data_IF_804025525022
#
_entry.id   IF_804025525022
#
_cell.length_a   1.000
_cell.length_b   1.000
_cell.length_c   1.000
_cell.angle_alpha   90.00
_cell.angle_beta   90.00
_cell.angle_gamma   90.00
#
_symmetry.space_group_name_H-M   'P 1'
#
loop_
_entity.id
_entity.type
_entity.pdbx_description
1 polymer ?
#
# COMPACT_ATOMS: atom_id res chain seq x y z
N UNK A 1 9.23 18.54 -4.56
CA UNK A 1 8.48 18.96 -6.37
C UNK A 1 7.81 17.53 -6.91
N UNK A 2 6.92 17.57 -7.30
CA UNK A 2 6.00 16.43 -8.07
C UNK A 2 6.60 17.17 -9.84
N UNK A 3 7.05 15.67 -10.85
CA UNK A 3 7.16 16.36 -11.82
C UNK A 3 6.69 14.95 -12.81
N UNK A 4 5.26 15.45 -13.69
CA UNK A 4 4.96 14.32 -14.44
C UNK A 4 5.25 14.48 -15.97
N UNK A 5 5.86 13.16 -16.10
CA UNK A 5 6.38 12.39 -17.45
C UNK A 5 4.77 11.90 -18.64
N UNK A 6 4.55 13.28 -19.00
CA UNK A 6 3.67 12.70 -20.22
C UNK A 6 3.68 11.82 -20.95
N UNK A 7 3.12 11.21 -21.85
CA UNK A 7 3.10 10.99 -23.33
C UNK A 7 3.01 9.71 -23.90
N UNK A 8 2.74 9.03 -24.84
CA UNK A 8 1.48 7.43 -25.38
C UNK A 8 2.68 6.47 -24.73
N UNK A 9 1.86 5.31 -25.12
CA UNK A 9 2.56 3.73 -24.73
C UNK A 9 3.46 4.36 -26.48
N UNK A 10 5.17 3.21 -25.45
CA UNK A 10 6.25 3.45 -25.96
C UNK A 10 6.81 4.78 -26.73
N UNK A 11 6.41 5.65 -26.04
CA UNK A 11 7.04 7.32 -26.11
C UNK A 11 8.52 7.50 -25.96
N UNK A 12 9.23 6.09 -24.72
CA UNK A 12 10.21 6.46 -24.17
C UNK A 12 10.49 7.02 -23.25
N UNK A 13 9.66 7.30 -22.08
CA UNK A 13 8.87 7.55 -20.30
C UNK A 13 10.15 6.94 -19.36
N UNK A 14 10.02 5.63 -19.87
CA UNK A 14 10.92 4.97 -18.99
C UNK A 14 12.17 4.89 -19.45
N UNK A 15 12.34 5.25 -20.74
CA UNK A 15 14.19 5.20 -20.77
C UNK A 15 14.39 6.46 -20.12
N UNK A 16 13.42 7.31 -20.19
CA UNK A 16 13.77 9.05 -19.98
C UNK A 16 14.58 9.08 -18.44
N UNK A 17 13.38 7.87 -17.61
CA UNK A 17 13.82 7.66 -15.91
C UNK A 17 15.12 6.85 -16.41
N UNK A 18 15.28 5.86 -16.73
CA UNK A 18 16.66 5.08 -17.05
C UNK A 18 17.68 5.97 -17.26
N UNK A 19 17.62 7.08 -18.18
CA UNK A 19 18.54 7.99 -18.33
C UNK A 19 18.93 8.93 -17.38
N UNK A 20 17.99 9.36 -16.64
CA UNK A 20 18.13 10.20 -15.41
C UNK A 20 18.77 9.35 -14.55
N UNK A 21 18.31 8.40 -14.09
CA UNK A 21 19.31 7.29 -13.01
C UNK A 21 20.45 6.95 -13.43
N UNK A 22 20.58 6.65 -14.69
CA UNK A 22 22.21 6.19 -14.86
C UNK A 22 23.11 7.89 -14.80
N UNK A 23 22.53 8.71 -15.13
CA UNK A 23 23.69 9.92 -15.11
C UNK A 23 23.55 10.02 -13.63
N UNK A 24 22.60 10.44 -12.46
CA UNK A 24 22.89 10.24 -11.40
C UNK A 24 24.09 9.47 -10.60
N UNK A 25 24.40 8.05 -11.37
CA UNK A 25 24.90 7.01 -11.22
C UNK A 25 26.49 7.56 -11.34
N UNK A 26 26.53 7.60 -12.56
CA UNK A 26 27.80 7.69 -13.08
C UNK A 26 28.29 9.20 -12.59
N UNK A 27 27.33 10.37 -11.89
CA UNK A 27 27.71 11.36 -10.83
C UNK A 27 27.79 11.48 -9.39
N UNK A 28 27.91 9.91 -9.08
CA UNK A 28 27.98 9.59 -8.08
C UNK A 28 26.79 10.28 -6.81
N UNK A 29 25.85 10.42 -7.26
CA UNK A 29 24.66 10.90 -6.95
C UNK A 29 23.82 9.97 -6.43
N UNK A 30 23.80 9.91 -4.52
CA UNK A 30 23.22 8.91 -4.22
C UNK A 30 21.35 9.34 -4.21
N UNK A 31 20.39 8.22 -3.21
CA UNK A 31 19.30 9.04 -2.61
C UNK A 31 18.36 8.80 -4.24
N UNK A 32 18.73 8.01 -5.02
CA UNK A 32 17.69 7.78 -6.46
C UNK A 32 16.82 6.14 -6.34
N UNK A 33 15.53 6.56 -5.77
CA UNK A 33 14.42 5.27 -6.08
C UNK A 33 13.37 5.09 -6.91
N UNK A 34 13.68 3.95 -7.45
CA UNK A 34 12.76 3.80 -8.79
C UNK A 34 11.38 2.87 -8.34
N UNK A 35 10.11 3.50 -7.90
CA UNK A 35 9.03 2.47 -7.43
C UNK A 35 8.10 2.20 -8.85
N UNK A 36 7.77 0.80 -8.97
CA UNK A 36 7.30 0.04 -10.08
C UNK A 36 6.45 -0.96 -9.53
N UNK A 37 5.51 -1.56 -10.06
CA UNK A 37 4.51 -2.57 -9.92
C UNK A 37 5.49 -3.98 -9.53
N UNK A 38 4.83 -4.64 -8.61
CA UNK A 38 5.79 -5.73 -8.22
C UNK A 38 6.36 -6.88 -8.94
N UNK A 39 5.19 -6.81 -10.11
CA UNK A 39 5.55 -8.06 -11.32
C UNK A 39 6.72 -7.35 -12.03
N UNK A 40 7.00 -6.20 -12.48
CA UNK A 40 8.12 -5.47 -12.94
C UNK A 40 9.33 -5.45 -12.24
N UNK A 41 9.36 -5.37 -10.85
CA UNK A 41 10.34 -5.14 -9.94
C UNK A 41 12.12 -5.36 -10.10
N UNK A 42 11.76 -6.94 -10.76
CA UNK A 42 13.19 -7.75 -10.99
C UNK A 42 13.90 -7.68 -12.53
N UNK A 43 12.54 -7.06 -13.44
CA UNK A 43 13.29 -6.64 -14.95
C UNK A 43 13.77 -5.09 -14.49
N UNK A 44 13.16 -4.43 -14.18
CA UNK A 44 13.73 -2.99 -13.87
C UNK A 44 14.87 -3.14 -12.83
N UNK A 45 15.43 -3.67 -12.42
CA UNK A 45 16.29 -3.72 -11.40
C UNK A 45 17.52 -4.09 -12.54
N UNK A 46 16.90 -5.58 -13.51
CA UNK A 46 18.45 -5.77 -14.61
C UNK A 46 18.33 -5.54 -15.45
N UNK A 47 17.33 -4.32 -16.11
CA UNK A 47 17.62 -3.20 -16.81
C UNK A 47 18.48 -2.73 -17.04
N UNK A 48 18.37 -1.32 -15.09
CA UNK A 48 19.13 -0.91 -14.82
C UNK A 48 20.89 -1.22 -14.59
N UNK A 49 20.44 -2.27 -14.05
CA UNK A 49 22.08 -3.15 -13.49
C UNK A 49 22.45 -3.38 -14.89
N UNK A 50 21.93 -3.44 -16.32
CA UNK A 50 22.97 -3.82 -17.46
C UNK A 50 23.45 -2.11 -17.74
N UNK A 51 22.71 -1.34 -17.47
CA UNK A 51 23.19 0.23 -18.13
C UNK A 51 24.04 1.01 -16.94
N UNK A 52 24.03 0.58 -15.23
CA UNK A 52 24.76 1.59 -14.65
C UNK A 52 25.87 0.49 -13.70
N UNK A 53 26.31 -0.56 -14.36
CA UNK A 53 26.80 -1.92 -13.98
C UNK A 53 26.67 -1.85 -12.36
N UNK A 54 27.60 -2.70 -11.53
CA UNK A 54 27.82 -2.69 -10.09
C UNK A 54 27.26 -1.54 -9.24
N UNK A 55 27.70 -0.40 -9.92
CA UNK A 55 27.48 0.74 -9.15
C UNK A 55 26.24 1.27 -8.60
N UNK A 56 25.25 0.37 -9.21
CA UNK A 56 23.83 1.08 -9.28
C UNK A 56 23.61 0.94 -7.88
N UNK A 57 23.50 -0.20 -7.45
CA UNK A 57 23.46 -0.52 -5.42
C UNK A 57 24.10 0.87 -4.52
N UNK A 58 24.67 1.09 -5.68
CA UNK A 58 25.98 2.71 -4.01
C UNK A 58 24.67 3.83 -4.24
N UNK A 59 23.95 4.00 -5.54
CA UNK A 59 23.25 5.49 -5.47
C UNK A 59 22.16 5.11 -6.07
N UNK A 60 20.93 4.02 -6.48
CA UNK A 60 19.81 4.02 -6.80
C UNK A 60 19.37 2.67 -5.86
N UNK A 61 17.86 2.21 -5.79
CA UNK A 61 17.48 1.19 -5.76
C UNK A 61 15.89 1.01 -6.29
N UNK A 62 15.63 -0.36 -6.63
CA UNK A 62 14.43 -0.58 -7.31
C UNK A 62 13.08 -1.34 -6.38
N UNK A 63 12.41 -0.72 -5.84
CA UNK A 63 11.68 -1.47 -5.35
C UNK A 63 10.31 -0.70 -5.83
N UNK A 64 9.40 -2.53 -5.22
CA UNK A 64 7.61 -1.94 -5.29
C UNK A 64 7.51 -1.48 -3.86
N UNK A 65 6.18 -0.77 -4.14
CA UNK A 65 5.63 -0.29 -2.85
C UNK A 65 5.74 -1.53 -1.84
N UNK A 66 5.80 -2.94 -1.82
CA UNK A 66 5.63 -3.64 -0.80
C UNK A 66 7.10 -3.73 -0.37
N UNK A 67 8.39 -3.82 -1.06
CA UNK A 67 9.67 -3.59 -1.49
C UNK A 67 10.05 -2.38 -0.30
N UNK A 68 8.98 -1.06 -0.75
CA UNK A 68 9.65 0.25 -0.34
C UNK A 68 9.21 0.04 1.13
N UNK A 69 7.97 -0.82 1.63
CA UNK A 69 7.16 -1.25 3.28
C UNK A 69 8.68 -1.82 4.34
N UNK A 70 8.82 -2.42 3.55
CA UNK A 70 9.98 -3.95 3.73
C UNK A 70 11.58 -2.37 4.64
N UNK A 71 11.66 -1.65 3.47
CA UNK A 71 12.91 -0.77 3.71
C UNK A 71 13.05 0.10 4.50
N UNK A 72 11.54 0.74 4.61
CA UNK A 72 10.80 2.02 5.60
C UNK A 72 11.01 0.84 7.08
N UNK A 73 10.29 0.12 7.20
CA UNK A 73 10.24 -0.63 8.80
C UNK A 73 11.54 -1.20 9.39
N UNK A 74 12.53 -1.63 8.38
CA UNK A 74 13.88 -1.90 8.59
C UNK A 74 14.72 -0.72 9.22
N UNK A 75 14.73 0.55 8.64
CA UNK A 75 15.20 1.47 9.06
C UNK A 75 14.32 2.39 9.88
N UNK A 76 13.18 2.04 10.23
CA UNK A 76 12.35 2.46 11.58
C UNK A 76 12.01 1.96 12.65
N UNK A 77 13.17 0.71 12.73
CA UNK A 77 12.81 -0.40 13.37
C UNK A 77 11.11 -1.52 13.50
N UNK A 78 10.62 -1.05 12.75
CA UNK A 78 9.44 -1.84 12.38
C UNK A 78 9.67 -3.63 12.08
N UNK A 79 10.66 -3.75 12.12
CA UNK A 79 11.37 -5.49 11.25
C UNK A 79 10.37 -6.63 12.38
N UNK A 80 10.06 -5.95 13.19
CA UNK A 80 8.69 -6.92 14.10
C UNK A 80 7.48 -7.28 13.63
N UNK A 81 6.75 -6.44 12.51
CA UNK A 81 5.90 -6.66 12.47
C UNK A 81 5.01 -8.14 11.56
N UNK A 82 4.30 -8.70 12.62
CA UNK A 82 4.09 -9.85 12.15
C UNK A 82 2.67 -9.54 11.21
N UNK A 83 3.31 -10.20 10.41
CA UNK A 83 1.69 -9.97 9.07
C UNK A 83 0.84 -11.19 8.79
N UNK A 84 0.00 -11.38 9.31
CA UNK A 84 -1.34 -12.57 8.77
C UNK A 84 -1.07 -13.27 7.66
N UNK A 85 -1.03 -14.17 7.29
CA UNK A 85 -1.12 -14.92 5.88
C UNK A 85 -3.33 -15.19 5.73
N UNK A 86 -3.12 -16.16 4.53
CA UNK A 86 -4.63 -15.93 4.46
C UNK A 86 -5.48 -16.68 5.32
N UNK A 87 -4.62 -17.76 5.78
CA UNK A 87 -5.10 -18.68 6.58
C UNK A 87 -5.65 -17.69 8.34
N UNK A 88 -4.70 -16.77 8.79
CA UNK A 88 -5.02 -16.29 9.87
C UNK A 88 -6.32 -15.17 9.47
N UNK A 89 -5.95 -14.48 8.37
CA UNK A 89 -7.22 -13.32 8.25
C UNK A 89 -8.44 -14.11 8.01
N UNK A 90 -8.48 -15.16 7.57
CA UNK A 90 -9.71 -16.18 7.77
C UNK A 90 -10.41 -16.51 8.67
N UNK A 91 -8.92 -16.69 10.19
CA UNK A 91 -9.74 -17.59 11.31
C UNK A 91 -10.12 -16.49 12.19
N UNK A 92 -9.70 -15.23 11.90
CA UNK A 92 -9.86 -13.77 12.51
C UNK A 92 -11.37 -13.03 12.06
N UNK A 93 -11.21 -13.39 10.83
CA UNK A 93 -13.14 -12.88 10.06
C UNK A 93 -13.69 -13.78 10.99
N UNK A 94 -13.58 -15.44 10.99
CA UNK A 94 -14.72 -16.29 11.42
C UNK A 94 -14.88 -15.82 13.17
N UNK A 95 -13.84 -15.81 14.11
CA UNK A 95 -13.92 -15.42 15.09
C UNK A 95 -14.53 -14.03 15.48
N UNK A 96 -14.17 -12.59 14.66
CA UNK A 96 -14.93 -11.37 14.18
C UNK A 96 -16.88 -12.09 14.35
N UNK A 97 -17.00 -12.59 13.39
CA UNK A 97 -18.26 -12.96 12.95
C UNK A 97 -19.01 -13.93 14.19
N UNK A 98 -18.71 -14.60 14.93
CA UNK A 98 -18.91 -15.31 15.57
C UNK A 98 -19.34 -14.51 16.93
N UNK A 99 -18.22 -13.60 17.09
CA UNK A 99 -18.14 -12.32 18.47
C UNK A 99 -19.49 -11.90 18.21
N UNK A 100 -19.46 -11.30 17.36
CA UNK A 100 -20.77 -9.90 16.64
C UNK A 100 -22.04 -11.19 16.82
N UNK A 101 -22.39 -12.15 15.78
CA UNK A 101 -23.57 -13.03 16.38
C UNK A 101 -24.24 -12.12 15.78
N UNK A 102 -25.59 -12.24 16.54
CA UNK A 102 -26.97 -11.75 16.52
C UNK A 102 -26.78 -10.01 16.61
N UNK A 103 -25.83 -9.26 16.64
CA UNK A 103 -26.02 -7.87 16.86
C UNK A 103 -25.62 -7.65 15.19
N UNK A 104 -25.50 -8.66 14.31
CA UNK A 104 -25.71 -8.00 12.72
C UNK A 104 -27.06 -8.32 12.01
N UNK A 105 -27.53 -7.51 11.52
CA UNK A 105 -29.13 -7.23 10.95
C UNK A 105 -28.96 -8.20 9.43
N UNK A 106 -28.10 -8.46 8.60
CA UNK A 106 -27.79 -8.65 7.36
C UNK A 106 -26.87 -9.62 7.34
N UNK A 107 -25.70 -9.42 8.08
CA UNK A 107 -24.61 -10.45 7.58
C UNK A 107 -24.45 -11.41 9.30
N UNK A 108 -25.56 -11.77 10.00
CA UNK A 108 -25.45 -12.89 11.07
C UNK A 108 -25.30 -13.71 10.74
N UNK A 109 -25.80 -14.24 9.57
CA UNK A 109 -25.36 -16.26 9.07
C UNK A 109 -24.18 -15.94 8.27
N UNK A 110 -23.49 -15.15 8.16
CA UNK A 110 -22.23 -15.24 8.03
C UNK A 110 -20.80 -16.27 8.78
N UNK A 111 -21.49 -16.16 10.09
CA UNK A 111 -20.29 -17.27 10.56
C UNK A 111 -21.00 -18.65 10.14
N UNK A 112 -21.66 -19.45 9.48
CA UNK A 112 -21.94 -20.84 8.61
C UNK A 112 -21.06 -20.90 7.56
N UNK A 113 -21.06 -19.42 6.92
CA UNK A 113 -20.61 -19.89 5.18
C UNK A 113 -19.28 -18.99 4.72
N UNK A 114 -18.32 -19.89 4.28
CA UNK A 114 -17.26 -19.31 4.51
C UNK A 114 -17.03 -18.80 3.13
N UNK A 115 -18.13 -18.42 1.98
CA UNK A 115 -17.61 -17.78 1.02
C UNK A 115 -18.06 -16.54 1.69
N UNK A 116 -18.95 -16.00 2.10
CA UNK A 116 -19.26 -15.08 2.62
C UNK A 116 -18.63 -14.32 3.50
N UNK A 117 -17.55 -15.50 4.93
CA UNK A 117 -16.53 -14.78 5.01
C UNK A 117 -15.37 -13.87 3.73
N UNK A 118 -15.16 -15.13 2.95
CA UNK A 118 -13.90 -14.45 1.77
C UNK A 118 -14.80 -13.35 1.20
N UNK A 119 -15.98 -12.67 1.06
CA UNK A 119 -16.44 -11.71 0.21
C UNK A 119 -16.30 -10.44 1.04
N UNK A 120 -16.42 -10.65 2.75
CA UNK A 120 -16.29 -9.45 3.51
C UNK A 120 -14.98 -9.00 4.27
N UNK A 121 -14.22 -9.98 3.80
CA UNK A 121 -12.67 -10.15 3.59
C UNK A 121 -12.18 -9.10 2.65
N UNK A 122 -13.23 -9.30 1.54
CA UNK A 122 -12.37 -8.95 0.21
C UNK A 122 -13.12 -7.46 0.37
N UNK A 123 -14.15 -7.13 0.94
CA UNK A 123 -14.87 -5.97 1.27
C UNK A 123 -13.53 -4.79 2.03
N UNK A 124 -13.33 -5.92 3.17
CA UNK A 124 -12.69 -4.83 4.04
C UNK A 124 -10.94 -4.38 3.64
N UNK A 125 -10.35 -5.39 2.52
CA UNK A 125 -9.40 -5.15 1.52
C UNK A 125 -9.31 -4.02 0.87
N UNK A 126 -10.35 -4.06 0.13
CA UNK A 126 -11.02 -2.78 -0.83
C UNK A 126 -11.20 -1.70 0.09
N UNK A 127 -11.85 -1.81 1.10
CA UNK A 127 -12.06 -0.22 2.25
C UNK A 127 -10.49 0.00 2.57
N UNK A 128 -9.79 -0.66 2.78
CA UNK A 128 -8.19 -0.34 3.40
C UNK A 128 -7.31 0.07 2.41
N UNK A 129 -7.75 -0.35 1.09
CA UNK A 129 -6.51 -0.14 -0.18
C UNK A 129 -7.78 1.43 -0.92
N UNK A 130 -8.58 1.83 -0.14
CA UNK A 130 -9.58 2.88 -0.79
C UNK A 130 -9.32 4.08 0.72
N UNK A 131 -8.72 3.26 1.34
CA UNK A 131 -8.53 4.85 3.10
C UNK A 131 -9.56 5.06 3.60
N UNK A 132 -10.75 3.72 3.31
CA UNK A 132 -12.15 4.20 3.54
C UNK A 132 -11.98 3.18 5.27
N UNK A 133 -12.86 4.31 6.58
CA UNK A 133 -13.08 3.74 8.06
C UNK A 133 -14.57 3.51 7.84
N UNK A 134 -14.22 2.77 9.22
CA UNK A 134 -16.01 2.41 9.53
C UNK A 134 -16.87 4.19 9.41
N UNK A 135 -16.55 4.85 9.86
CA UNK A 135 -16.51 6.54 9.96
C UNK A 135 -17.38 7.20 9.19
N UNK A 136 -16.43 6.19 7.85
CA UNK A 136 -16.85 6.90 6.78
C UNK A 136 -18.04 5.91 5.77
N UNK A 137 -18.29 4.54 6.65
CA UNK A 137 -19.38 3.64 6.06
C UNK A 137 -20.83 4.04 6.79
N UNK A 138 -20.45 4.55 8.46
CA UNK A 138 -21.60 4.98 8.75
C UNK A 138 -21.83 6.55 8.26
N UNK A 139 -21.44 7.29 7.93
CA UNK A 139 -21.86 8.85 7.34
C UNK A 139 -22.25 8.49 5.81
N UNK A 140 -21.83 7.53 5.14
CA UNK A 140 -22.08 7.32 3.66
C UNK A 140 -23.76 5.79 4.05
N UNK A 141 -24.12 5.54 5.35
CA UNK A 141 -25.10 5.11 5.42
C UNK A 141 -26.15 5.97 5.79
N UNK A 142 -26.51 7.02 5.94
CA UNK A 142 -27.01 8.32 6.27
C UNK A 142 -27.89 8.86 5.46
N UNK A 143 -27.40 9.03 4.27
CA UNK A 143 -27.86 9.10 2.73
C UNK A 143 -28.31 7.85 1.82
N UNK A 144 -28.31 6.61 2.78
CA UNK A 144 -28.95 5.09 1.83
C UNK A 144 -30.51 5.04 2.09
N UNK A 145 -31.19 4.58 1.44
CA UNK A 145 -31.80 3.34 1.48
C UNK A 145 -31.79 2.36 2.62
N UNK A 146 -32.89 2.08 3.51
CA UNK A 146 -32.98 0.79 4.68
C UNK A 146 -31.87 -0.17 4.68
N UNK A 147 -32.16 -0.73 3.26
CA UNK A 147 -31.21 -2.31 3.13
C UNK A 147 -29.61 -2.19 3.04
N UNK A 148 -29.63 -0.98 2.36
CA UNK A 148 -28.05 -0.66 2.22
C UNK A 148 -27.60 0.02 3.43
N UNK A 149 -28.36 0.75 4.47
CA UNK A 149 -27.92 1.20 5.07
C UNK A 149 -27.53 0.18 6.18
N UNK A 150 -28.27 -1.07 6.71
CA UNK A 150 -28.25 -1.75 7.20
C UNK A 150 -26.47 -2.71 6.89
N UNK A 151 -26.62 -2.91 5.20
CA UNK A 151 -25.65 -3.95 4.78
C UNK A 151 -24.13 -2.75 5.38
N UNK A 152 -23.88 -1.49 5.29
CA UNK A 152 -22.63 -0.27 5.46
C UNK A 152 -22.75 -0.45 7.04
N UNK A 153 -23.78 -0.39 8.16
CA UNK A 153 -23.81 -0.24 9.76
C UNK A 153 -23.37 -1.83 9.86
N UNK A 154 -23.52 -3.12 9.71
CA UNK A 154 -22.85 -4.42 9.65
C UNK A 154 -21.41 -3.98 9.44
N UNK A 155 -20.91 -4.09 8.29
CA UNK A 155 -20.04 -4.06 7.91
C UNK A 155 -18.83 -2.78 8.43
N UNK A 156 -19.25 -1.59 8.92
CA UNK A 156 -18.67 -0.95 9.58
C UNK A 156 -18.41 -1.80 11.45
N UNK A 157 -19.60 -2.27 11.68
CA UNK A 157 -19.57 -2.80 12.87
C UNK A 157 -18.13 -3.89 12.46
N UNK A 158 -18.54 -5.00 11.65
CA UNK A 158 -17.35 -5.98 11.72
C UNK A 158 -15.91 -5.15 11.19
N UNK A 159 -15.53 -4.46 10.54
CA UNK A 159 -14.42 -3.69 10.28
C UNK A 159 -13.90 -3.32 11.93
N UNK A 160 -14.26 -2.67 12.31
CA UNK A 160 -13.93 -1.82 13.81
C UNK A 160 -13.87 -3.27 14.75
N UNK A 161 -14.76 -4.79 14.81
CA UNK A 161 -14.08 -5.49 15.69
C UNK A 161 -13.38 -6.24 14.97
N UNK A 162 -13.18 -7.11 13.84
CA UNK A 162 -11.90 -7.52 13.26
C UNK A 162 -10.86 -6.34 13.23
N UNK A 163 -10.97 -5.03 13.35
CA UNK A 163 -9.42 -4.61 13.18
C UNK A 163 -8.80 -4.75 14.97
N UNK A 164 -9.55 -4.81 16.15
CA UNK A 164 -9.66 -4.59 17.34
C UNK A 164 -8.98 -6.08 17.89
N UNK A 165 -9.69 -7.30 16.76
CA UNK A 165 -9.27 -8.41 17.14
C UNK A 165 -7.69 -8.24 16.54
N UNK A 166 -7.26 -7.99 15.68
CA UNK A 166 -6.06 -7.84 14.72
C UNK A 166 -5.24 -7.16 16.03
N UNK A 167 -5.18 -6.13 16.61
CA UNK A 167 -4.32 -5.53 17.61
C UNK A 167 -3.47 -6.59 18.68
N UNK A 168 -4.09 -7.74 18.87
CA UNK A 168 -3.70 -8.71 19.59
C UNK A 168 -2.78 -9.58 18.95
N UNK A 169 -2.69 -9.80 17.93
CA UNK A 169 -2.68 -11.35 16.76
C UNK A 169 -1.66 -11.07 15.75
N UNK A 170 -1.66 -9.83 15.15
CA UNK A 170 -0.94 -9.19 13.78
C UNK A 170 -1.35 -8.34 12.99
N UNK A 171 -0.43 -7.74 12.20
CA UNK A 171 -0.92 -7.37 11.45
C UNK A 171 -2.08 -7.79 9.84
N UNK A 172 -2.59 -6.94 9.70
CA UNK A 172 -3.15 -7.53 8.51
C UNK A 172 -2.23 -6.56 7.12
N UNK A 173 -2.15 -7.59 6.13
CA UNK A 173 -1.13 -7.31 5.24
C UNK A 173 -1.72 -6.15 4.34
N UNK A 174 -3.23 -5.56 4.32
CA UNK A 174 -3.97 -5.37 4.00
C UNK A 174 -3.56 -3.22 4.26
N UNK A 175 -3.18 -3.33 5.72
CA UNK A 175 -2.66 -2.16 5.99
C UNK A 175 -0.58 -1.61 6.32
N UNK A 176 -0.62 -2.29 4.95
CA UNK A 176 0.97 -2.53 5.09
C UNK A 176 1.24 -0.81 4.15
N UNK A 177 0.35 -0.71 3.35
CA UNK A 177 0.63 1.03 2.87
C UNK A 177 0.39 2.18 3.49
N UNK A 178 -0.97 1.73 4.27
CA UNK A 178 -1.28 3.18 5.43
C UNK A 178 0.04 2.92 6.61
N UNK A 179 0.50 1.70 6.82
CA UNK A 179 1.21 2.14 7.90
C UNK A 179 2.55 2.36 7.07
N UNK A 180 3.48 1.97 5.86
CA UNK A 180 4.45 2.86 4.98
C UNK A 180 3.89 3.84 5.46
N UNK A 181 2.83 4.52 4.86
CA UNK A 181 2.99 6.37 5.03
C UNK A 181 2.84 6.93 5.93
N UNK A 182 2.57 6.22 7.23
CA UNK A 182 2.43 7.13 8.91
C UNK A 182 4.11 6.49 9.34
N UNK A 183 5.24 5.76 8.38
CA UNK A 183 6.58 5.52 9.10
C UNK A 183 7.54 6.74 7.91
N UNK A 184 6.96 7.00 6.53
CA UNK A 184 8.04 7.75 5.70
C UNK A 184 8.40 8.76 6.87
N UNK A 185 7.37 9.88 7.68
CA UNK A 185 8.53 11.04 8.09
C UNK A 185 9.20 10.47 9.23
N UNK A 186 9.39 9.46 9.80
CA UNK A 186 10.76 8.92 11.03
C UNK A 186 11.65 8.52 9.96
N UNK A 187 11.33 7.82 8.81
CA UNK A 187 12.69 7.18 8.09
C UNK A 187 13.41 7.74 7.64
N UNK A 188 14.80 7.96 8.01
CA UNK A 188 16.28 8.53 7.44
C UNK A 188 16.67 7.75 5.98
N UNK A 189 15.86 6.27 5.29
CA UNK A 189 16.37 6.11 4.06
C UNK A 189 15.45 7.24 3.17
N UNK A 190 14.46 8.01 3.04
CA UNK A 190 13.67 9.07 2.45
C UNK A 190 14.61 10.45 3.50
N UNK A 191 15.10 11.01 2.40
CA UNK A 191 15.28 12.40 2.77
C UNK A 191 14.80 13.50 1.33
N UNK A 192 14.76 14.49 2.05
CA UNK A 192 14.66 15.94 1.04
C UNK A 192 15.71 16.03 -0.10
N UNK A 193 16.79 14.89 -0.31
CA UNK A 193 17.80 14.90 -1.47
C UNK A 193 17.23 13.59 -2.03
N UNK A 194 16.43 12.69 -1.48
CA UNK A 194 15.86 11.93 -2.40
C UNK A 194 14.85 11.96 -3.83
N UNK A 195 15.43 11.35 -4.61
CA UNK A 195 14.69 11.57 -6.05
C UNK A 195 13.85 10.58 -6.28
N UNK A 196 12.53 10.61 -6.15
CA UNK A 196 11.77 8.88 -6.34
C UNK A 196 11.35 9.18 -7.72
N UNK A 197 11.07 8.14 -8.74
CA UNK A 197 11.00 8.02 -9.91
C UNK A 197 9.70 6.64 -9.68
N UNK A 198 8.19 6.76 -10.51
CA UNK A 198 7.43 6.06 -10.21
C UNK A 198 7.24 5.74 -11.98
N UNK A 199 7.43 4.15 -11.99
CA UNK A 199 7.10 4.29 -13.70
C UNK A 199 6.52 2.42 -13.85
N UNK A 200 4.97 2.38 -15.10
CA UNK A 200 5.11 1.09 -14.79
C UNK A 200 3.26 1.03 -14.14
N UNK A 201 2.77 2.25 -13.55
CA UNK A 201 1.61 1.74 -13.21
C UNK A 201 0.83 2.65 -14.19
N UNK A 202 -0.92 2.03 -14.49
CA UNK A 202 -1.75 2.58 -15.05
C UNK A 202 -2.80 3.75 -13.75
N UNK A 203 -2.86 3.48 -12.91
CA UNK A 203 -3.81 3.91 -11.95
C UNK A 203 -2.90 3.37 -10.16
N UNK A 204 -3.46 4.12 -9.26
CA UNK A 204 -3.51 4.04 -7.83
C UNK A 204 -4.43 3.94 -7.41
N UNK A 205 -4.17 2.80 -6.03
CA UNK A 205 -4.73 2.75 -4.79
C UNK A 205 -4.98 4.62 -4.05
N UNK A 206 -6.11 4.60 -2.99
CA UNK A 206 -5.67 5.70 -2.40
C UNK A 206 -4.87 5.49 -1.04
N UNK A 207 -4.25 4.53 -0.68
CA UNK A 207 -3.49 3.57 -0.30
C UNK A 207 -1.88 4.38 -0.55
N UNK A 208 -1.26 3.66 -2.06
CA UNK A 208 -0.56 4.02 -2.38
C UNK A 208 -0.65 5.73 -3.14
N UNK A 209 -1.63 6.48 -3.27
CA UNK A 209 -1.34 7.72 -2.98
C UNK A 209 -1.31 8.65 -1.65
N UNK A 210 -1.60 7.91 -1.14
CA UNK A 210 -1.32 8.23 0.94
C UNK A 210 0.33 8.15 1.10
N UNK A 211 0.59 6.87 0.45
CA UNK A 211 2.53 6.97 0.45
C UNK A 211 3.16 7.77 -0.67
N UNK A 212 2.93 8.14 -2.07
CA UNK A 212 3.29 9.08 -2.42
C UNK A 212 3.30 10.78 -1.64
N UNK A 213 2.01 10.72 -1.31
CA UNK A 213 2.30 12.37 -0.71
C UNK A 213 2.89 12.33 0.79
N UNK A 214 2.93 10.96 1.25
CA UNK A 214 4.13 10.89 2.40
C UNK A 214 5.36 11.76 2.30
N UNK A 215 5.74 10.83 0.76
CA UNK A 215 7.23 10.94 0.39
C UNK A 215 7.36 12.79 -0.07
N UNK A 216 6.02 13.05 -0.81
CA UNK A 216 6.52 14.48 -1.13
C UNK A 216 6.37 15.47 0.09
N UNK A 217 5.53 15.38 1.04
CA UNK A 217 5.51 15.97 2.57
C UNK A 217 7.01 16.02 2.97
N UNK A 218 7.86 14.60 3.49
CA UNK A 218 9.44 14.65 3.80
C UNK A 218 10.27 15.30 2.71
N UNK A 219 9.64 16.03 1.75
CA UNK A 219 10.52 17.02 0.76
C UNK A 219 11.58 16.21 0.20
N UNK A 220 11.34 15.02 -0.54
CA UNK A 220 11.53 14.07 -1.80
C UNK A 220 10.84 15.32 -2.92
N UNK A 221 12.00 14.57 -4.46
CA UNK A 221 11.71 14.96 -5.30
C UNK A 221 10.91 13.85 -5.76
N UNK A 222 9.41 13.69 -6.59
CA UNK A 222 8.50 12.79 -7.14
C UNK A 222 8.57 13.00 -8.20
N UNK A 223 8.99 11.96 -9.32
CA UNK A 223 8.75 11.85 -10.75
C UNK A 223 8.09 10.60 -11.20
N UNK A 224 7.00 10.94 -11.89
CA UNK A 224 6.13 9.73 -12.50
C UNK A 224 5.35 10.26 -14.01
N UNK A 225 5.65 8.89 -14.11
CA UNK A 225 6.01 8.72 -16.00
C UNK A 225 4.04 7.76 -16.35
#
# INVERSE_FOLDING_TARGET
MLRLITGKAGSGKTAAINREIRQAVEQRRGGRLLIVPEQYSHEAERELCRTCGDALSLYAEVLSFTGLARRVAADTGGVAVKFLDNGGKALCMAQTLKQLGQQLSVFGNAVSRPELQAVLLEALEAMKASCLNSGNLISAADGCGEVLKKKLTDLAMISDAYDALLENIGTDPSDRLTLLASKIPESTFLTEKSVVYVDGFTDFTAAELAVLKAIMARGADLQSA
#
